data_IF_381179000950
#
_entry.id   IF_381179000950
#
_cell.length_a   1.000
_cell.length_b   1.000
_cell.length_c   1.000
_cell.angle_alpha   90.00
_cell.angle_beta   90.00
_cell.angle_gamma   90.00
#
_symmetry.space_group_name_H-M   'P 1'
#
loop_
_entity.id
_entity.type
_entity.pdbx_description
1 polymer ?
#
# COMPACT_ATOMS: atom_id res chain seq x y z
N UNK A 1 -5.80 -14.76 -13.94
CA UNK A 1 -6.03 -13.40 -13.52
C UNK A 1 -6.32 -12.75 -12.55
N UNK A 2 -4.91 -12.54 -11.82
CA UNK A 2 -4.95 -11.82 -10.38
C UNK A 2 -5.62 -10.38 -9.72
N UNK A 3 -5.58 -9.97 -10.73
CA UNK A 3 -6.57 -8.42 -10.61
C UNK A 3 -7.37 -8.02 -11.88
N UNK A 4 -8.45 -7.60 -11.70
CA UNK A 4 -9.29 -7.22 -13.21
C UNK A 4 -10.48 -6.00 -12.55
N UNK A 5 -9.77 -5.08 -13.57
CA UNK A 5 -10.91 -3.71 -13.31
C UNK A 5 -11.61 -4.08 -14.39
N UNK A 6 -13.09 -3.18 -14.18
CA UNK A 6 -14.13 -3.44 -15.32
C UNK A 6 -14.99 -1.97 -15.51
N UNK A 7 -14.93 -1.38 -16.82
CA UNK A 7 -15.75 0.05 -16.62
C UNK A 7 -15.78 1.05 -15.39
N UNK A 8 -14.67 1.19 -14.99
CA UNK A 8 -14.40 1.86 -13.94
C UNK A 8 -14.60 3.25 -14.32
N UNK A 9 -15.11 4.15 -13.79
CA UNK A 9 -15.82 5.50 -13.83
C UNK A 9 -15.43 6.43 -12.13
N UNK A 10 -15.16 7.35 -11.95
CA UNK A 10 -14.47 8.00 -11.14
C UNK A 10 -15.20 9.36 -11.26
N UNK A 11 -15.72 10.08 -11.01
CA UNK A 11 -16.06 11.35 -10.60
C UNK A 11 -15.98 12.17 -9.79
N UNK A 12 -15.18 13.58 -9.63
CA UNK A 12 -15.19 14.56 -8.79
C UNK A 12 -15.96 15.87 -8.90
N UNK A 13 -16.42 16.70 -8.37
CA UNK A 13 -16.95 18.08 -8.34
C UNK A 13 -16.36 18.84 -9.15
N UNK A 14 -16.84 18.48 -10.67
CA UNK A 14 -16.08 19.40 -11.51
C UNK A 14 -15.53 18.35 -12.72
N UNK A 15 -15.00 16.98 -12.41
CA UNK A 15 -14.21 16.46 -12.99
C UNK A 15 -14.50 15.01 -13.11
N UNK A 16 -14.43 14.83 -14.74
CA UNK A 16 -14.09 13.11 -14.84
C UNK A 16 -12.70 12.58 -14.98
N UNK A 17 -12.52 11.93 -13.91
CA UNK A 17 -11.03 11.67 -13.39
C UNK A 17 -10.66 9.99 -13.82
N UNK A 18 -11.48 9.29 -13.84
CA UNK A 18 -11.69 7.75 -14.94
C UNK A 18 -13.06 7.77 -15.55
N UNK A 19 -12.95 7.48 -16.70
CA UNK A 19 -14.12 7.32 -17.46
C UNK A 19 -14.00 6.05 -18.55
N UNK A 20 -15.04 4.99 -17.89
CA UNK A 20 -14.81 3.52 -18.34
C UNK A 20 -13.45 2.75 -18.80
N UNK A 21 -12.49 3.16 -17.35
CA UNK A 21 -11.30 2.14 -17.76
C UNK A 21 -11.53 0.61 -17.22
N UNK A 22 -10.97 -0.11 -18.42
CA UNK A 22 -10.82 -1.15 -18.14
C UNK A 22 -9.49 -1.81 -18.58
N UNK A 23 -8.80 -2.41 -17.36
CA UNK A 23 -7.63 -3.88 -17.74
C UNK A 23 -7.87 -4.84 -16.52
N UNK A 24 -6.72 -5.58 -16.94
CA UNK A 24 -6.62 -7.35 -16.26
C UNK A 24 -4.92 -7.28 -16.33
N UNK A 25 -5.00 -8.30 -14.89
CA UNK A 25 -3.60 -8.18 -14.68
C UNK A 25 -2.71 -9.26 -14.57
N UNK A 26 -2.12 -10.42 -14.81
CA UNK A 26 -2.08 -11.78 -14.68
C UNK A 26 -1.07 -12.06 -13.98
N UNK A 27 -1.12 -12.90 -13.19
CA UNK A 27 -0.34 -13.73 -12.19
C UNK A 27 1.16 -14.12 -12.65
N UNK A 28 2.27 -13.50 -11.62
CA UNK A 28 3.90 -12.76 -12.61
C UNK A 28 3.67 -11.73 -13.86
N UNK A 29 2.88 -11.16 -13.69
CA UNK A 29 2.90 -9.85 -14.78
C UNK A 29 3.05 -8.75 -14.14
N UNK A 30 4.41 -8.03 -15.06
CA UNK A 30 4.73 -6.71 -14.53
C UNK A 30 3.94 -5.57 -15.78
N UNK A 31 2.83 -4.92 -14.87
CA UNK A 31 1.86 -3.96 -15.89
C UNK A 31 2.55 -2.80 -15.75
N UNK A 32 2.81 -2.48 -16.65
CA UNK A 32 2.98 -0.71 -16.60
C UNK A 32 1.92 0.41 -17.08
N UNK A 33 1.66 1.30 -16.31
CA UNK A 33 0.41 2.21 -16.34
C UNK A 33 1.31 3.22 -16.63
N UNK A 34 0.89 3.91 -17.79
CA UNK A 34 1.22 4.74 -18.40
C UNK A 34 0.51 5.65 -19.07
N UNK A 35 0.53 7.23 -18.82
CA UNK A 35 -0.12 8.32 -19.00
C UNK A 35 0.58 9.80 -18.88
N UNK A 36 0.05 10.37 -19.32
CA UNK A 36 0.29 12.27 -19.18
C UNK A 36 -0.12 12.49 -17.26
N UNK A 37 0.38 13.40 -17.03
CA UNK A 37 0.20 14.37 -15.45
C UNK A 37 -1.56 14.38 -15.60
N UNK A 38 -2.35 14.05 -14.89
CA UNK A 38 -3.77 14.27 -14.50
C UNK A 38 -4.61 13.48 -15.47
N UNK A 39 -3.96 12.08 -16.28
CA UNK A 39 -4.56 10.89 -17.16
C UNK A 39 -5.18 10.05 -16.07
N UNK A 40 -5.60 10.48 -14.68
CA UNK A 40 -6.14 9.31 -13.33
C UNK A 40 -5.40 8.38 -13.25
N UNK A 41 -4.41 7.99 -13.10
CA UNK A 41 -3.31 7.34 -12.67
C UNK A 41 -3.10 7.02 -11.69
N UNK A 42 -3.25 8.20 -10.79
CA UNK A 42 -3.26 8.17 -9.19
C UNK A 42 -4.21 7.67 -8.75
N UNK A 43 -5.39 8.10 -9.47
CA UNK A 43 -7.02 7.85 -9.10
C UNK A 43 -7.26 6.64 -9.07
N UNK A 44 -6.90 5.97 -10.23
CA UNK A 44 -6.99 4.66 -10.62
C UNK A 44 -5.98 3.48 -8.76
N UNK A 45 -4.84 4.12 -9.02
CA UNK A 45 -4.30 3.38 -7.71
C UNK A 45 -4.80 3.97 -6.35
N UNK A 46 -5.33 5.02 -6.28
CA UNK A 46 -6.41 5.01 -5.28
C UNK A 46 -7.45 4.40 -4.91
N UNK A 47 -8.08 3.71 -5.99
CA UNK A 47 -9.27 3.43 -6.02
C UNK A 47 -9.15 1.45 -5.65
N UNK A 48 -7.68 1.20 -6.04
CA UNK A 48 -7.28 -0.41 -5.97
C UNK A 48 -6.98 -0.28 -4.24
N UNK A 49 -6.34 0.68 -3.98
CA UNK A 49 -5.81 0.60 -2.50
C UNK A 49 -7.31 0.71 -1.18
N UNK A 50 -8.26 1.13 -2.00
CA UNK A 50 -9.23 1.47 -1.16
C UNK A 50 -9.22 2.65 -0.28
N UNK A 51 -8.92 3.65 -0.49
CA UNK A 51 -8.56 4.96 -0.67
C UNK A 51 -9.69 6.00 -0.65
N UNK A 52 -10.89 5.49 -1.70
CA UNK A 52 -11.69 5.85 -2.33
C UNK A 52 -12.47 4.32 -2.11
N UNK A 53 -13.66 4.71 -1.22
CA UNK A 53 -14.19 3.04 -1.09
C UNK A 53 -15.27 2.90 -2.15
N UNK A 54 -15.16 1.28 -2.25
CA UNK A 54 -16.59 1.26 -2.99
C UNK A 54 -17.87 1.70 -2.78
N UNK A 55 -18.63 2.20 -4.10
CA UNK A 55 -19.43 3.04 -4.14
C UNK A 55 -19.03 4.65 -4.10
N UNK A 56 -17.71 4.34 -4.33
CA UNK A 56 -18.02 6.22 -4.80
C UNK A 56 -16.99 6.18 -6.30
N UNK A 57 -17.48 5.15 -7.00
CA UNK A 57 -16.84 5.17 -8.08
C UNK A 57 -18.08 3.58 -9.31
N UNK A 58 -18.42 4.51 -10.49
CA UNK A 58 -18.81 2.75 -11.04
C UNK A 58 -18.17 1.76 -11.35
N UNK A 59 -18.49 0.64 -12.08
CA UNK A 59 -17.59 -0.70 -12.20
C UNK A 59 -17.22 -1.05 -11.41
N UNK A 60 -15.99 -2.51 -11.93
CA UNK A 60 -16.24 -3.51 -10.37
C UNK A 60 -14.23 -3.55 -10.31
N UNK A 61 -14.26 -4.00 -9.23
CA UNK A 61 -13.02 -4.70 -9.24
C UNK A 61 -12.94 -6.12 -8.92
N UNK A 62 -12.06 -7.14 -9.53
CA UNK A 62 -11.78 -8.60 -9.47
C UNK A 62 -10.48 -8.71 -8.99
N UNK A 63 -10.59 -9.63 -7.84
CA UNK A 63 -9.18 -10.23 -7.04
C UNK A 63 -9.16 -11.61 -6.95
N UNK A 64 -8.30 -12.30 -7.62
CA UNK A 64 -7.89 -14.01 -7.81
C UNK A 64 -9.43 -14.40 -8.04
N UNK A 65 -10.05 -13.63 -8.78
CA UNK A 65 -11.28 -13.99 -9.28
C UNK A 65 -12.85 -13.66 -8.71
N UNK A 66 -12.44 -13.09 -7.64
CA UNK A 66 -13.94 -13.12 -6.95
C UNK A 66 -14.08 -11.19 -6.55
N UNK A 67 -15.37 -11.26 -7.15
CA UNK A 67 -15.76 -9.15 -6.39
C UNK A 67 -15.05 -9.01 -5.93
N UNK A 68 -14.05 -7.33 -5.48
CA UNK A 68 -13.39 -6.75 -4.74
C UNK A 68 -14.18 -5.57 -4.37
N UNK A 69 -14.63 -5.48 -3.24
CA UNK A 69 -15.30 -4.43 -2.57
C UNK A 69 -14.61 -3.53 -1.23
N UNK A 70 -13.66 -2.59 -1.46
CA UNK A 70 -12.88 -2.42 -0.88
C UNK A 70 -13.51 -0.69 0.15
N UNK A 71 -13.84 -1.07 0.80
CA UNK A 71 -14.38 0.10 2.00
C UNK A 71 -13.55 0.68 2.67
N UNK A 72 -12.25 0.39 2.90
CA UNK A 72 -10.97 0.62 3.53
C UNK A 72 -9.49 0.12 2.61
N UNK A 73 -8.57 0.58 3.21
CA UNK A 73 -7.21 0.28 3.05
C UNK A 73 -6.86 -0.83 3.42
N UNK A 74 -7.34 -1.50 4.62
CA UNK A 74 -6.87 -2.84 4.99
C UNK A 74 -8.01 -3.81 4.48
N UNK A 75 -9.44 -3.52 3.88
CA UNK A 75 -9.81 -4.00 2.87
C UNK A 75 -9.12 -4.77 1.72
N UNK A 76 -8.32 -3.37 0.94
CA UNK A 76 -7.37 -4.26 0.10
C UNK A 76 -6.02 -5.21 0.07
N UNK A 77 -5.36 -4.72 1.33
CA UNK A 77 -4.72 -5.44 1.98
C UNK A 77 -5.04 -7.12 2.42
N UNK A 78 -6.20 -6.86 2.65
CA UNK A 78 -6.58 -8.71 3.12
C UNK A 78 -6.78 -9.11 1.84
N UNK A 79 -7.06 -8.16 0.89
CA UNK A 79 -6.83 -8.91 -0.75
C UNK A 79 -5.88 -9.46 -1.26
N UNK A 80 -4.55 -8.87 -0.36
CA UNK A 80 -3.08 -8.91 -1.19
C UNK A 80 -3.18 -7.75 -2.11
N UNK A 81 -3.22 -6.76 -1.94
CA UNK A 81 -2.70 -5.55 -2.60
C UNK A 81 -2.35 -4.88 -1.69
N UNK A 82 -0.65 -4.78 -2.12
CA UNK A 82 0.04 -3.40 -2.04
C UNK A 82 0.36 -2.36 -2.11
N UNK A 83 0.42 -1.34 -1.74
CA UNK A 83 0.55 0.06 -2.67
C UNK A 83 2.08 0.51 -2.17
N UNK A 84 2.77 1.03 -2.53
CA UNK A 84 4.02 1.93 -2.48
C UNK A 84 3.89 3.11 -2.84
N UNK A 85 3.70 3.93 -2.41
CA UNK A 85 3.27 5.74 -2.34
C UNK A 85 4.56 6.26 -2.68
N UNK A 86 4.65 7.59 -3.63
CA UNK A 86 5.78 7.94 -4.02
C UNK A 86 6.01 9.13 -3.00
N UNK A 87 6.11 9.64 -2.12
CA UNK A 87 6.13 10.28 -0.38
C UNK A 87 6.80 9.09 0.37
N UNK A 88 7.61 9.24 0.78
CA UNK A 88 7.48 8.41 1.80
C UNK A 88 7.41 9.24 3.71
N UNK A 89 6.13 8.69 3.96
CA UNK A 89 5.42 9.22 5.23
C UNK A 89 5.89 8.44 6.18
N UNK A 90 7.89 8.61 6.54
CA UNK A 90 8.05 8.40 8.10
C UNK A 90 8.01 8.81 9.08
N UNK A 91 7.76 8.56 9.88
CA UNK A 91 7.84 9.30 11.38
C UNK A 91 9.34 8.66 12.10
N UNK A 92 9.78 10.71 11.88
CA UNK A 92 11.23 10.93 12.25
C UNK A 92 11.77 10.27 13.38
N UNK A 93 10.19 10.40 14.59
CA UNK A 93 10.84 10.25 16.14
C UNK A 93 10.91 8.71 16.50
N UNK A 94 10.21 8.36 15.65
CA UNK A 94 10.25 6.80 15.63
C UNK A 94 10.98 6.00 15.14
N UNK A 95 11.95 4.75 16.01
CA UNK A 95 12.67 3.71 15.15
C UNK A 95 12.13 2.96 13.71
N UNK A 96 13.06 2.66 13.30
CA UNK A 96 12.73 1.72 12.20
C UNK A 96 12.27 0.35 12.34
N UNK A 97 11.98 -0.14 13.25
CA UNK A 97 11.44 -0.95 13.52
C UNK A 97 9.93 -0.55 14.04
N UNK A 98 9.39 0.42 14.35
CA UNK A 98 8.36 1.18 14.78
C UNK A 98 7.84 1.80 13.41
N UNK A 99 8.38 2.33 12.23
CA UNK A 99 8.16 2.78 11.06
C UNK A 99 7.74 1.39 10.21
N UNK A 100 8.29 0.23 10.43
CA UNK A 100 8.58 -0.85 9.56
C UNK A 100 6.98 -1.85 9.71
N UNK A 101 6.22 -1.25 11.25
CA UNK A 101 5.01 -1.73 11.71
C UNK A 101 3.61 -0.82 12.29
N UNK A 102 4.00 -0.11 11.69
CA UNK A 102 3.30 1.29 12.32
C UNK A 102 1.80 0.84 11.50
N UNK A 103 1.26 0.90 12.41
CA UNK A 103 -0.32 -0.07 12.52
C UNK A 103 -0.71 -1.36 12.28
N UNK A 104 0.17 -2.12 12.27
CA UNK A 104 0.40 -3.46 12.48
C UNK A 104 1.12 -4.13 13.40
N UNK A 105 1.47 -3.11 14.42
CA UNK A 105 2.40 -3.76 15.54
C UNK A 105 1.88 -5.37 16.22
N UNK A 106 3.06 -6.44 16.40
CA UNK A 106 3.17 -7.43 16.71
C UNK A 106 2.25 -7.00 18.58
N UNK A 107 1.17 -7.95 18.82
CA UNK A 107 0.07 -7.43 19.85
C UNK A 107 0.54 -8.74 21.08
N UNK A 108 1.05 -8.48 22.22
CA UNK A 108 0.57 -9.27 23.15
C UNK A 108 -0.58 -9.36 24.09
N UNK A 109 -1.16 -10.50 24.25
CA UNK A 109 -2.42 -10.51 24.88
C UNK A 109 -3.69 -9.93 24.25
N UNK A 110 -3.17 -9.58 23.33
CA UNK A 110 -4.39 -8.22 22.62
C UNK A 110 -4.27 -6.94 22.70
N UNK A 111 -3.72 -6.42 23.74
CA UNK A 111 -4.41 -4.97 24.32
C UNK A 111 -2.43 -4.26 24.06
N UNK A 112 -1.20 -4.96 23.98
CA UNK A 112 0.04 -4.52 24.45
C UNK A 112 0.95 -4.82 23.57
N UNK A 113 1.48 -3.71 22.81
CA UNK A 113 2.57 -4.20 22.21
C UNK A 113 3.88 -5.24 22.12
N UNK A 114 4.24 -6.09 21.35
CA UNK A 114 5.57 -7.14 22.10
C UNK A 114 6.57 -6.68 21.19
N UNK A 115 7.15 -5.82 21.88
CA UNK A 115 8.22 -4.92 21.54
C UNK A 115 9.64 -5.63 21.20
N UNK A 116 9.81 -6.86 21.95
CA UNK A 116 10.70 -7.89 21.51
C UNK A 116 10.99 -8.44 20.55
N UNK A 117 9.59 -8.91 20.02
CA UNK A 117 8.80 -9.34 19.17
C UNK A 117 9.08 -8.63 17.51
N UNK A 118 8.31 -7.16 17.56
CA UNK A 118 8.87 -6.12 16.88
C UNK A 118 10.46 -6.07 16.40
N UNK A 119 11.26 -5.57 17.19
CA UNK A 119 12.48 -5.83 16.84
C UNK A 119 13.34 -6.83 16.68
N UNK A 120 12.52 -8.09 16.93
CA UNK A 120 13.21 -9.26 16.06
C UNK A 120 12.74 -9.47 14.55
N UNK A 121 11.41 -9.04 14.50
CA UNK A 121 10.39 -9.11 12.84
C UNK A 121 11.43 -8.50 12.53
N UNK A 122 11.47 -7.07 12.80
CA UNK A 122 12.39 -6.14 11.59
C UNK A 122 13.60 -6.26 11.54
N UNK A 123 14.45 -7.05 12.82
CA UNK A 123 15.45 -7.41 12.14
C UNK A 123 15.93 -8.26 11.41
N UNK A 124 14.94 -9.37 10.80
CA UNK A 124 14.43 -10.79 10.22
C UNK A 124 14.30 -10.15 8.98
N UNK A 125 13.41 -8.94 8.44
CA UNK A 125 13.35 -8.52 7.29
C UNK A 125 14.26 -7.65 6.87
N UNK A 126 15.25 -6.70 7.67
CA UNK A 126 16.39 -5.78 6.83
C UNK A 126 17.35 -6.98 6.84
N UNK A 127 17.39 -7.90 7.60
CA UNK A 127 18.35 -9.21 7.07
C UNK A 127 17.78 -9.67 5.28
N UNK A 128 16.39 -10.16 5.66
CA UNK A 128 16.45 -10.63 4.37
C UNK A 128 16.39 -9.79 2.81
N UNK A 129 16.47 -8.37 2.90
CA UNK A 129 16.81 -7.59 2.10
C UNK A 129 18.13 -6.66 2.19
N UNK A 130 18.65 -7.23 2.50
CA UNK A 130 20.50 -7.02 3.13
C UNK A 130 20.54 -5.66 3.29
N UNK A 131 19.43 -5.30 3.94
CA UNK A 131 19.86 -3.73 4.54
C UNK A 131 20.69 -3.97 6.13
N UNK A 132 21.45 -3.13 5.57
CA UNK A 132 21.98 -2.97 6.98
C UNK A 132 21.92 -1.57 7.95
N UNK A 133 20.71 -1.68 8.83
CA UNK A 133 20.13 -0.52 9.58
C UNK A 133 19.98 -1.36 10.91
N UNK A 134 20.17 -0.65 12.20
CA UNK A 134 19.43 -0.76 13.35
C UNK A 134 18.28 -0.85 13.35
N UNK A 135 17.40 -1.77 13.85
CA UNK A 135 16.18 -1.61 13.99
C UNK A 135 15.44 -0.88 14.82
N UNK A 136 16.29 -0.52 16.24
CA UNK A 136 16.65 0.40 17.51
C UNK A 136 16.81 2.01 16.81
N UNK A 137 17.46 1.96 15.64
CA UNK A 137 17.58 3.74 15.77
C UNK A 137 16.53 4.27 14.87
N UNK A 138 16.42 5.38 15.89
CA UNK A 138 15.24 6.41 15.03
C UNK A 138 15.50 6.91 14.16
N UNK A 139 15.00 6.88 12.96
CA UNK A 139 14.95 7.46 11.48
C UNK A 139 15.55 8.62 11.64
N UNK A 140 15.07 9.85 12.09
CA UNK A 140 15.52 10.94 12.23
C UNK A 140 17.17 10.72 12.22
N UNK A 141 18.27 10.03 12.82
CA UNK A 141 19.14 9.96 13.12
C UNK A 141 20.07 9.62 11.71
N UNK A 142 19.22 8.84 10.48
CA UNK A 142 19.52 8.72 9.30
C UNK A 142 19.88 9.28 7.97
N UNK A 143 20.67 8.91 7.27
CA UNK A 143 20.58 10.02 5.99
C UNK A 143 19.27 9.87 5.04
N UNK A 144 18.90 10.34 4.03
CA UNK A 144 18.04 10.30 2.56
C UNK A 144 18.30 9.11 2.65
N UNK A 145 19.50 8.43 2.05
CA UNK A 145 19.32 7.00 1.65
C UNK A 145 18.86 5.68 2.04
N UNK A 146 19.33 5.93 3.01
CA UNK A 146 18.67 4.94 4.49
C UNK A 146 17.44 4.95 4.43
N UNK A 147 16.67 6.20 4.79
CA UNK A 147 15.35 6.36 4.80
C UNK A 147 14.83 5.73 3.92
N UNK A 148 14.97 6.04 2.68
CA UNK A 148 14.13 5.14 1.55
C UNK A 148 14.00 3.81 1.45
N UNK A 149 14.89 2.93 2.34
CA UNK A 149 15.19 1.64 2.62
C UNK A 149 14.35 1.35 3.85
N UNK A 150 13.58 2.72 4.80
CA UNK A 150 12.68 1.42 5.31
C UNK A 150 11.35 1.74 5.13
#
# INVERSE_FOLDING_TARGET
MILRAQNITKRFPGVIALKDVSFDLREGEIHALCGENGAGKSTLIKLLSGIHPHGSYEGRFEVGGAEARFATIKDAEKAGLAVIYQELALVEEMTVAENIFLGREPRRWGAFIDWPRMYREAQALLNRFKVDLDPAAPVRTMGVVKIQLV
#
